data_IF_393213030019
#
_entry.id   IF_393213030019
#
_cell.length_a   1.000
_cell.length_b   1.000
_cell.length_c   1.000
_cell.angle_alpha   90.00
_cell.angle_beta   90.00
_cell.angle_gamma   90.00
#
_symmetry.space_group_name_H-M   'P 1'
#
loop_
_entity.id
_entity.type
_entity.pdbx_description
1 polymer ?
#
# COMPACT_ATOMS: atom_id res chain seq x y z
N UNK A 1 0.74 -16.71 -24.09
CA UNK A 1 0.61 -16.05 -22.86
C UNK A 1 -0.26 -16.28 -22.51
N UNK A 2 -0.45 -16.67 -21.38
CA UNK A 2 -1.87 -17.19 -20.37
C UNK A 2 -1.47 -15.88 -19.36
N UNK A 3 -3.30 -15.13 -19.56
CA UNK A 3 -3.42 -13.58 -18.50
C UNK A 3 -4.19 -14.21 -17.14
N UNK A 4 -4.76 -15.47 -17.64
CA UNK A 4 -5.57 -16.22 -16.14
C UNK A 4 -5.10 -15.63 -14.91
N UNK A 5 -5.59 -15.31 -14.21
CA UNK A 5 -5.05 -15.01 -13.18
C UNK A 5 -5.34 -16.72 -11.91
N UNK A 6 -4.51 -17.18 -11.15
CA UNK A 6 -4.77 -18.38 -10.55
C UNK A 6 -6.12 -17.81 -9.74
N UNK A 7 -6.30 -19.27 -8.85
CA UNK A 7 -7.53 -19.57 -7.98
C UNK A 7 -7.01 -18.50 -6.78
N UNK A 8 -5.54 -18.89 -6.15
CA UNK A 8 -5.48 -17.72 -5.48
C UNK A 8 -5.68 -16.41 -5.31
N UNK A 9 -5.21 -15.71 -6.60
CA UNK A 9 -4.99 -14.36 -7.24
C UNK A 9 -6.81 -13.90 -7.76
N UNK A 10 -7.89 -14.82 -7.83
CA UNK A 10 -9.10 -14.46 -7.61
C UNK A 10 -9.73 -14.48 -6.41
N UNK A 11 -9.36 -15.03 -5.44
CA UNK A 11 -9.59 -15.06 -3.86
C UNK A 11 -9.14 -13.87 -3.60
N UNK A 12 -7.95 -13.56 -3.56
CA UNK A 12 -7.12 -12.54 -3.29
C UNK A 12 -8.28 -11.14 -4.09
N UNK A 13 -8.30 -11.27 -4.97
CA UNK A 13 -8.97 -9.96 -5.51
C UNK A 13 -10.38 -9.82 -5.24
N UNK A 14 -11.12 -10.68 -5.12
CA UNK A 14 -12.71 -10.98 -4.10
C UNK A 14 -12.41 -10.40 -3.10
N UNK A 15 -11.36 -11.01 -1.80
CA UNK A 15 -10.86 -10.01 -0.69
C UNK A 15 -11.12 -8.70 -0.82
N UNK A 16 -10.14 -8.34 -1.38
CA UNK A 16 -9.75 -6.83 -1.65
C UNK A 16 -11.35 -6.46 -2.10
N UNK A 17 -12.08 -6.68 -3.06
CA UNK A 17 -12.96 -5.90 -3.92
C UNK A 17 -13.86 -5.80 -2.79
N UNK A 18 -14.44 -7.13 -2.08
CA UNK A 18 -15.43 -7.03 -0.90
C UNK A 18 -14.95 -5.95 0.07
N UNK A 19 -13.25 -6.02 0.80
CA UNK A 19 -13.84 -5.31 1.59
C UNK A 19 -13.52 -3.28 1.37
N UNK A 20 -12.79 -2.92 -0.37
CA UNK A 20 -13.11 -1.50 -0.84
C UNK A 20 -14.62 -1.46 -0.84
N UNK A 21 -15.16 -2.06 -1.58
CA UNK A 21 -16.97 -1.89 -1.68
C UNK A 21 -17.21 -1.47 0.01
N UNK A 22 -16.99 -1.95 0.71
CA UNK A 22 -17.79 -1.92 1.74
C UNK A 22 -17.00 -0.57 2.82
N UNK A 23 -15.55 -0.78 2.94
CA UNK A 23 -14.76 0.13 4.04
C UNK A 23 -14.72 1.79 3.16
N UNK A 24 -14.08 1.44 1.25
CA UNK A 24 -13.59 2.71 0.97
C UNK A 24 -14.49 3.09 -0.14
N UNK A 25 -15.32 2.74 -0.67
CA UNK A 25 -16.06 3.24 -1.95
C UNK A 25 -16.98 4.10 -1.36
N UNK A 26 -17.39 3.62 -0.32
CA UNK A 26 -18.83 4.40 0.48
C UNK A 26 -18.14 6.15 0.78
N UNK A 27 -17.51 6.22 1.23
CA UNK A 27 -16.31 7.91 1.84
C UNK A 27 -15.50 8.22 1.01
N UNK A 28 -15.36 7.69 -0.78
CA UNK A 28 -14.91 8.28 -1.52
C UNK A 28 -15.46 9.67 -1.72
N UNK A 29 -16.07 9.98 -2.18
CA UNK A 29 -16.60 11.45 -2.45
C UNK A 29 -16.51 11.75 -1.28
N UNK A 30 -16.65 11.46 0.02
CA UNK A 30 -16.50 12.81 1.42
C UNK A 30 -14.95 12.94 1.46
N UNK A 31 -13.75 11.62 1.05
CA UNK A 31 -12.58 12.00 1.05
C UNK A 31 -12.47 13.61 -0.14
N UNK A 32 -12.86 13.03 -1.46
CA UNK A 32 -12.34 13.94 -2.10
C UNK A 32 -12.88 15.22 -1.84
N UNK A 33 -13.60 15.51 -1.31
CA UNK A 33 -15.09 16.82 -0.83
C UNK A 33 -14.04 17.51 0.14
N UNK A 34 -13.72 16.83 0.92
CA UNK A 34 -12.80 17.43 2.76
C UNK A 34 -11.34 17.44 2.48
N UNK A 35 -11.10 16.48 1.31
CA UNK A 35 -9.16 16.10 1.41
C UNK A 35 -9.18 15.86 2.62
N UNK A 36 -9.68 14.99 3.54
CA UNK A 36 -9.08 14.05 4.42
C UNK A 36 -8.97 12.95 4.21
N UNK A 37 -8.20 12.26 4.78
CA UNK A 37 -7.76 10.89 4.36
C UNK A 37 -8.56 9.93 5.16
N UNK A 38 -9.11 8.55 4.68
CA UNK A 38 -9.92 7.54 5.17
C UNK A 38 -9.05 6.54 6.17
N UNK A 39 -8.53 7.71 7.12
CA UNK A 39 -7.91 6.60 8.26
C UNK A 39 -8.49 5.40 8.94
N UNK A 40 -9.75 5.49 8.59
CA UNK A 40 -10.98 4.15 9.23
C UNK A 40 -10.10 3.05 8.37
N UNK A 41 -10.50 3.15 7.17
CA UNK A 41 -10.10 1.96 6.17
C UNK A 41 -8.57 2.24 5.99
N UNK A 42 -7.46 2.74 6.08
CA UNK A 42 -6.32 2.31 6.78
C UNK A 42 -5.95 1.38 7.67
N UNK A 43 -6.47 1.77 8.65
CA UNK A 43 -6.12 1.21 10.07
C UNK A 43 -6.74 -0.29 9.80
N UNK A 44 -7.83 -0.48 8.90
CA UNK A 44 -8.26 -1.76 8.82
C UNK A 44 -7.63 -2.80 7.41
N UNK A 45 -6.88 -1.84 6.73
CA UNK A 45 -6.12 -2.69 5.76
C UNK A 45 -4.66 -3.18 6.09
N UNK A 46 -4.29 -3.08 7.61
CA UNK A 46 -2.97 -3.77 8.23
C UNK A 46 -3.39 -5.42 8.40
N UNK A 47 -4.58 -5.43 8.85
CA UNK A 47 -4.67 -7.17 9.21
C UNK A 47 -4.70 -8.22 7.82
N UNK A 48 -5.41 -6.87 6.99
CA UNK A 48 -5.64 -7.52 5.71
C UNK A 48 -3.91 -8.04 4.83
N UNK A 49 -3.28 -7.42 5.42
CA UNK A 49 -1.84 -7.50 4.65
C UNK A 49 -2.20 -6.09 3.26
N UNK A 50 -2.89 -5.28 3.30
CA UNK A 50 -2.68 -4.48 2.36
C UNK A 50 -1.79 -2.97 2.10
N UNK A 51 -1.17 -3.20 3.75
CA UNK A 51 -0.01 -2.17 4.13
C UNK A 51 1.72 -2.57 3.63
N UNK A 52 1.31 -4.41 3.60
CA UNK A 52 2.79 -4.59 3.86
C UNK A 52 3.06 -6.05 2.52
N UNK A 53 2.32 -5.26 1.77
CA UNK A 53 1.83 -6.08 0.02
C UNK A 53 4.17 -6.62 -0.33
N UNK A 54 4.57 -5.95 -0.39
CA UNK A 54 6.17 -6.06 -0.60
C UNK A 54 7.09 -6.12 0.42
N UNK A 55 6.16 -6.33 1.92
CA UNK A 55 7.29 -6.58 2.78
C UNK A 55 7.09 -8.38 3.47
N UNK A 56 8.72 -8.42 3.25
CA UNK A 56 9.07 -9.61 3.85
C UNK A 56 7.97 -10.36 4.97
N UNK A 57 7.53 -11.99 4.96
CA UNK A 57 6.82 -12.28 5.83
C UNK A 57 7.72 -12.18 7.53
N UNK A 58 8.62 -12.87 7.32
CA UNK A 58 10.01 -12.25 8.38
C UNK A 58 9.70 -10.88 9.20
N UNK A 59 9.49 -10.00 8.62
CA UNK A 59 9.52 -8.61 9.39
C UNK A 59 7.66 -8.22 9.49
N UNK A 60 7.19 -9.55 9.81
CA UNK A 60 5.43 -9.21 9.32
C UNK A 60 4.55 -8.37 8.45
N UNK A 61 5.56 -8.65 7.12
CA UNK A 61 4.82 -8.41 5.91
C UNK A 61 3.93 -9.61 5.29
N UNK A 62 3.48 -9.28 4.17
CA UNK A 62 2.73 -10.65 3.80
C UNK A 62 2.93 -11.27 2.36
N UNK A 63 4.39 -10.17 1.84
CA UNK A 63 5.35 -10.99 1.17
C UNK A 63 4.62 -11.04 -0.48
N UNK A 64 3.65 -10.58 -1.25
CA UNK A 64 2.83 -10.83 -2.07
C UNK A 64 3.35 -11.13 -3.18
N UNK A 65 3.17 -11.87 -4.11
CA UNK A 65 3.98 -11.54 -5.92
C UNK A 65 3.37 -10.23 -6.33
N UNK A 66 4.07 -10.16 -7.61
CA UNK A 66 3.46 -8.14 -8.04
C UNK A 66 2.70 -8.51 -8.62
N UNK A 67 1.83 -9.18 -8.95
CA UNK A 67 0.26 -9.34 -10.07
C UNK A 67 -0.26 -9.00 -8.32
N UNK A 68 -0.76 -10.35 -7.35
CA UNK A 68 -0.96 -9.80 -6.25
C UNK A 68 -1.29 -8.45 -5.72
N UNK A 69 -0.36 -7.83 -5.62
CA UNK A 69 0.17 -6.51 -5.42
C UNK A 69 -0.74 -5.28 -6.27
N UNK A 70 -0.47 -5.39 -7.46
CA UNK A 70 -1.33 -5.43 -8.79
C UNK A 70 -2.55 -5.37 -8.60
N UNK A 71 -2.83 -6.53 -8.39
CA UNK A 71 -4.95 -6.68 -7.92
C UNK A 71 -5.20 -5.59 -6.75
N UNK A 72 -4.40 -5.69 -5.78
CA UNK A 72 -4.80 -5.43 -4.59
C UNK A 72 -5.09 -3.57 -4.62
N UNK A 73 -4.09 -3.07 -5.50
CA UNK A 73 -3.81 -1.50 -6.22
C UNK A 73 -5.12 -1.48 -6.64
N UNK A 74 -5.48 -2.30 -8.32
CA UNK A 74 -6.29 -1.90 -9.12
C UNK A 74 -7.87 -1.77 -8.19
N UNK A 75 -8.41 -2.86 -7.16
CA UNK A 75 -9.46 -2.78 -6.50
C UNK A 75 -9.60 -2.06 -5.94
N UNK A 76 -8.15 -1.26 -4.90
CA UNK A 76 -8.21 0.36 -4.07
C UNK A 76 -8.99 1.21 -5.48
N UNK A 77 -8.07 1.20 -6.44
CA UNK A 77 -8.28 2.49 -7.31
C UNK A 77 -9.92 2.42 -7.68
N UNK A 78 -10.42 1.00 -7.63
CA UNK A 78 -11.59 1.06 -8.09
C UNK A 78 -12.68 1.85 -7.49
N UNK A 79 -12.33 1.77 -6.06
CA UNK A 79 -13.00 2.20 -5.12
C UNK A 79 -12.57 3.77 -4.45
N UNK A 80 -11.12 4.05 -5.13
CA UNK A 80 -11.02 5.25 -4.46
C UNK A 80 -9.92 5.84 -4.81
N UNK A 81 -9.56 6.35 -6.34
CA UNK A 81 -8.51 6.58 -6.71
C UNK A 81 -7.34 7.43 -5.58
N UNK A 82 -7.55 8.14 -4.70
CA UNK A 82 -6.62 8.33 -3.39
C UNK A 82 -5.88 8.20 -2.80
N UNK A 83 -7.07 7.30 -1.92
CA UNK A 83 -7.31 5.93 -1.36
C UNK A 83 -5.66 5.29 -1.57
N UNK A 84 -5.89 4.20 -3.30
CA UNK A 84 -5.15 3.66 -3.51
C UNK A 84 -3.77 4.14 -4.27
N UNK A 85 -3.70 5.58 -4.28
CA UNK A 85 -2.22 5.85 -4.60
C UNK A 85 -1.88 6.36 -2.91
N UNK A 86 -2.27 6.22 -1.56
CA UNK A 86 -1.38 6.87 -1.05
C UNK A 86 -1.02 5.04 -0.41
N UNK A 87 -1.92 4.19 -0.79
CA UNK A 87 -1.38 2.85 0.00
C UNK A 87 -0.23 2.33 -0.95
N UNK A 88 -0.33 2.68 -2.33
CA UNK A 88 0.54 2.21 -3.78
C UNK A 88 2.22 3.04 -3.08
N UNK A 89 1.94 4.27 -2.11
CA UNK A 89 3.07 5.20 -2.42
C UNK A 89 3.83 4.55 -0.99
N UNK A 90 3.11 3.87 -0.05
CA UNK A 90 3.50 3.66 1.32
C UNK A 90 3.64 2.39 0.92
N UNK A 91 3.28 1.54 0.30
CA UNK A 91 4.41 -0.42 -0.12
C UNK A 91 5.25 0.49 -1.06
N UNK A 92 5.25 1.01 -2.11
CA UNK A 92 6.37 1.23 -3.07
C UNK A 92 7.44 2.27 -2.78
N UNK A 93 7.05 3.42 -2.68
CA UNK A 93 8.26 4.86 -2.27
C UNK A 93 8.41 4.36 -0.65
N UNK A 94 7.45 4.53 0.00
CA UNK A 94 7.94 4.44 1.30
C UNK A 94 8.59 3.29 2.26
N UNK A 95 8.47 2.03 1.70
CA UNK A 95 9.01 0.57 2.45
C UNK A 95 10.07 0.53 1.70
N UNK A 96 10.02 0.13 0.52
CA UNK A 96 10.53 -1.08 -0.88
C UNK A 96 11.85 0.19 -0.56
N UNK A 97 12.38 1.21 -0.17
CA UNK A 97 13.60 1.50 0.03
C UNK A 97 14.41 0.86 1.25
N UNK A 98 13.82 1.00 2.33
CA UNK A 98 13.63 0.14 3.56
C UNK A 98 13.88 -1.70 3.18
N UNK A 99 13.07 -1.76 2.57
CA UNK A 99 13.55 -3.47 2.12
C UNK A 99 14.69 -4.00 1.29
N UNK A 100 14.64 -2.93 0.76
CA UNK A 100 15.99 -3.53 -0.81
C UNK A 100 17.10 -2.62 0.11
N UNK A 101 17.52 -2.04 1.06
CA UNK A 101 18.64 -1.27 1.20
C UNK A 101 18.76 -0.69 2.75
N UNK A 102 17.62 -1.03 3.64
CA UNK A 102 17.89 -0.85 4.83
C UNK A 102 18.90 -1.42 5.66
N UNK A 103 19.68 -1.49 7.15
CA UNK A 103 20.08 -2.63 7.60
C UNK A 103 19.13 -3.36 8.17
N UNK A 104 19.43 -4.15 8.56
CA UNK A 104 18.36 -5.27 10.05
C UNK A 104 17.70 -4.53 10.63
N UNK A 105 18.78 -3.52 11.66
CA UNK A 105 18.37 -3.09 12.38
C UNK A 105 16.78 -2.29 12.29
N UNK A 106 16.68 -1.25 10.90
CA UNK A 106 15.82 -0.36 10.57
C UNK A 106 15.03 -1.18 9.75
N UNK A 107 15.16 -2.46 8.92
CA UNK A 107 13.97 -3.33 9.09
C UNK A 107 13.26 -4.01 9.95
N UNK A 108 13.49 -4.23 11.19
CA UNK A 108 13.45 -4.71 12.47
C UNK A 108 12.78 -3.69 12.95
N UNK A 109 13.16 -2.33 13.18
CA UNK A 109 12.45 -0.80 13.89
C UNK A 109 11.18 -0.53 13.12
N UNK A 110 11.38 -0.64 11.85
CA UNK A 110 10.35 0.10 10.84
C UNK A 110 9.21 -1.04 10.05
N UNK A 111 9.23 -1.78 9.58
CA UNK A 111 9.03 -2.90 8.28
C UNK A 111 7.58 -2.84 9.25
N UNK A 112 7.59 -3.96 10.27
CA UNK A 112 6.74 -4.18 11.34
C UNK A 112 5.73 -3.11 11.70
N UNK A 113 6.09 -2.23 12.14
CA UNK A 113 5.34 -0.85 12.77
C UNK A 113 4.69 -0.67 11.25
N UNK A 114 5.29 -0.23 10.22
CA UNK A 114 4.04 0.31 9.20
C UNK A 114 3.32 -0.55 8.66
N UNK A 115 3.70 -1.80 8.53
CA UNK A 115 2.69 -3.02 8.28
C UNK A 115 1.27 -3.64 9.05
N UNK A 116 1.46 -3.01 10.24
CA UNK A 116 0.47 -2.68 11.38
C UNK A 116 -0.73 -2.12 10.59
N UNK A 117 -0.34 -0.91 10.08
CA UNK A 117 -1.31 -0.09 9.88
C UNK A 117 -1.78 0.63 11.31
N UNK A 118 -1.11 0.40 12.38
CA UNK A 118 -1.69 1.08 13.65
C UNK A 118 -1.58 2.56 13.86
N UNK A 119 -0.13 2.91 13.16
CA UNK A 119 0.48 4.48 13.49
C UNK A 119 0.69 5.02 12.38
N UNK A 120 1.27 4.78 11.28
CA UNK A 120 1.77 5.67 10.45
C UNK A 120 1.96 4.56 8.79
N UNK A 121 1.40 5.71 7.95
CA UNK A 121 2.41 5.27 6.49
C UNK A 121 3.50 5.76 6.19
N UNK A 122 4.83 4.92 5.69
CA UNK A 122 5.78 5.48 4.57
C UNK A 122 5.14 6.25 4.04
N UNK A 123 6.39 7.31 3.84
CA UNK A 123 6.31 8.35 2.48
C UNK A 123 7.40 8.35 1.82
N UNK A 124 7.47 9.03 0.52
CA UNK A 124 9.08 9.21 0.62
C UNK A 124 9.02 11.05 -0.12
N UNK A 125 9.68 11.56 0.90
CA UNK A 125 10.29 13.16 0.18
C UNK A 125 11.82 13.04 -0.59
N UNK A 126 11.00 13.54 -1.70
CA UNK A 126 12.28 13.70 -2.81
C UNK A 126 12.64 14.74 -3.35
N UNK A 127 11.68 15.72 -3.53
CA UNK A 127 12.10 17.10 -4.00
C UNK A 127 12.78 17.77 -3.10
N UNK A 128 13.70 18.93 -3.55
CA UNK A 128 14.18 19.51 -3.10
C UNK A 128 14.22 21.00 -3.42
N UNK A 129 14.62 22.46 -2.98
CA UNK A 129 14.19 23.45 -3.45
C UNK A 129 15.04 23.47 -4.99
N UNK A 130 16.00 22.94 -4.81
CA UNK A 130 17.17 23.45 -6.26
C UNK A 130 16.78 22.08 -6.96
N UNK A 131 16.02 21.13 -6.95
CA UNK A 131 15.84 19.71 -7.88
C UNK A 131 14.61 19.12 -7.14
N UNK A 132 14.09 19.13 -8.76
CA UNK A 132 12.28 18.67 -8.82
C UNK A 132 13.07 16.78 -9.94
N UNK A 133 12.61 17.53 -11.17
CA UNK A 133 12.64 16.22 -11.95
C UNK A 133 14.17 15.39 -11.78
N UNK A 134 15.28 16.69 -12.30
CA UNK A 134 16.38 16.65 -12.12
C UNK A 134 17.16 16.22 -10.81
N UNK A 135 16.97 15.04 -10.45
CA UNK A 135 17.46 15.02 -9.19
C UNK A 135 19.38 14.89 -8.46
N UNK A 136 19.81 14.95 -9.76
CA UNK A 136 21.31 14.76 -9.83
C UNK A 136 21.78 16.53 -10.03
N UNK A 137 21.08 17.35 -10.54
CA UNK A 137 20.83 18.91 -10.87
C UNK A 137 21.79 19.70 -9.55
#
# INVERSE_FOLDING_TARGET
>A
MNFDLTEEQKVWQKTVHDFVAKEVQPKAHEVDVTSEFNWTAARKMGPLGLLSLNIPEEYGGSGVDAISAAIAIEELGWGCGSTALAISAHNGLGTTPIVLYGSEELKKKWLALVASGKNKLGALALSEPGAGSDLQG
#
